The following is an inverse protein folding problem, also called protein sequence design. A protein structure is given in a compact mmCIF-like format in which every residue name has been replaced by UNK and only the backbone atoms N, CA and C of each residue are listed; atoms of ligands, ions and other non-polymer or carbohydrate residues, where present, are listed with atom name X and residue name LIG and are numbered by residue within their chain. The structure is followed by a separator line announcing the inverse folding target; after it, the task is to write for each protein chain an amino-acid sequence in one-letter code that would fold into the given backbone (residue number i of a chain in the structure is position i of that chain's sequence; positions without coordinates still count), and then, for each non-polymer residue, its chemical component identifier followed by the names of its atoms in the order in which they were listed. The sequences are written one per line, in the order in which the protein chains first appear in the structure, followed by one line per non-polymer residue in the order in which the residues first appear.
data_IF_691287678351
#
_entry.id   IF_691287678351
#
_cell.length_a   1.000
_cell.length_b   1.000
_cell.length_c   1.000
_cell.angle_alpha   90.00
_cell.angle_beta   90.00
_cell.angle_gamma   90.00
#
_symmetry.space_group_name_H-M   'P 1'
#
loop_
_entity.id
_entity.type
_entity.pdbx_description
1 polymer ?
#
# COMPACT_ATOMS: atom_id res chain seq x y z
N UNK A 1 2.91 18.56 1.08
CA UNK A 1 3.08 16.46 1.28
C UNK A 1 2.77 16.20 2.52
N UNK A 2 1.30 16.14 3.22
CA UNK A 2 1.16 15.43 4.31
C UNK A 2 1.07 14.21 4.33
N UNK A 3 1.72 12.94 5.61
CA UNK A 3 0.96 11.31 5.46
C UNK A 3 0.15 11.72 6.61
N UNK A 4 -0.68 11.60 5.91
CA UNK A 4 -1.93 11.54 7.52
C UNK A 4 -2.62 9.62 7.45
N UNK A 5 -1.85 9.11 8.58
CA UNK A 5 -2.46 8.15 9.04
C UNK A 5 -4.17 8.27 9.22
N UNK A 6 -5.13 6.85 8.58
CA UNK A 6 -6.24 7.17 8.17
C UNK A 6 -6.63 5.49 8.09
N UNK A 7 -7.28 4.74 8.53
CA UNK A 7 -7.42 3.40 8.91
C UNK A 7 -8.41 2.58 8.29
N UNK A 8 -9.65 3.95 8.15
CA UNK A 8 -10.80 3.69 6.97
C UNK A 8 -11.77 4.64 7.82
N UNK A 9 -13.23 4.27 7.42
CA UNK A 9 -14.13 5.48 7.61
C UNK A 9 -15.50 5.08 8.67
N UNK A 10 -14.81 3.82 9.70
CA UNK A 10 -15.87 3.74 10.57
C UNK A 10 -15.19 3.86 11.67
N UNK A 11 -16.02 4.40 13.01
CA UNK A 11 -15.01 4.74 14.48
C UNK A 11 -14.86 3.54 15.08
N UNK A 12 -15.19 2.06 14.68
CA UNK A 12 -15.01 0.81 15.10
C UNK A 12 -13.86 0.48 14.79
N UNK A 13 -13.32 0.45 13.34
CA UNK A 13 -11.83 0.32 13.17
C UNK A 13 -10.74 1.39 14.51
N UNK A 14 -11.42 2.55 14.24
CA UNK A 14 -10.72 3.64 15.05
C UNK A 14 -10.56 2.77 16.64
N UNK A 15 -11.74 2.42 16.96
CA UNK A 15 -11.91 2.06 18.33
C UNK A 15 -10.33 0.83 18.63
N UNK A 16 -10.74 -0.33 17.64
CA UNK A 16 -10.19 -1.03 17.79
C UNK A 16 -8.59 -0.83 17.68
N UNK A 17 -7.93 0.11 16.99
CA UNK A 17 -6.62 0.23 16.58
C UNK A 17 -6.27 1.03 17.26
N UNK A 18 -6.67 2.41 17.52
CA UNK A 18 -6.49 3.56 18.09
C UNK A 18 -7.30 4.03 19.54
N UNK A 19 -7.86 2.74 20.00
CA UNK A 19 -8.67 3.35 21.23
C UNK A 19 -10.12 4.15 21.12
N UNK A 20 -9.77 4.63 20.25
CA UNK A 20 -11.07 6.19 20.51
C UNK A 20 -11.88 6.12 18.80
N UNK A 21 -13.14 6.95 18.88
CA UNK A 21 -13.97 7.34 17.39
C UNK A 21 -12.80 8.23 16.54
N UNK A 22 -12.16 8.44 15.75
CA UNK A 22 -11.24 9.45 15.00
C UNK A 22 -11.62 10.09 13.59
N UNK A 23 -12.80 9.63 12.93
CA UNK A 23 -12.98 9.45 11.77
C UNK A 23 -13.70 10.63 11.28
N UNK A 24 -14.18 11.23 12.61
CA UNK A 24 -14.41 13.00 11.79
C UNK A 24 -13.41 14.06 11.98
N UNK A 25 -12.57 13.42 13.23
CA UNK A 25 -11.16 13.91 13.10
C UNK A 25 -10.24 14.01 12.11
N UNK A 26 -10.38 12.64 11.43
CA UNK A 26 -9.84 12.52 10.64
C UNK A 26 -10.22 13.22 9.35
N UNK A 27 -11.32 12.96 9.05
CA UNK A 27 -12.16 13.96 7.85
C UNK A 27 -11.40 15.73 7.96
N UNK A 28 -11.62 15.78 9.14
CA UNK A 28 -11.85 17.53 9.30
C UNK A 28 -9.83 17.99 9.05
N UNK A 29 -9.57 16.82 9.48
CA UNK A 29 -7.78 16.83 9.31
C UNK A 29 -7.38 17.10 7.04
N UNK A 30 -7.99 16.12 6.99
CA UNK A 30 -8.11 16.52 5.52
C UNK A 30 -8.43 17.95 4.50
N UNK A 31 -9.74 18.45 5.60
CA UNK A 31 -10.61 19.14 4.68
C UNK A 31 -9.54 20.44 5.49
N UNK A 32 -9.06 20.76 6.40
CA UNK A 32 -8.03 21.59 6.80
C UNK A 32 -6.56 21.97 5.64
N UNK A 33 -6.13 20.53 5.42
CA UNK A 33 -4.87 20.59 4.37
C UNK A 33 -5.92 20.76 3.25
N UNK A 34 -6.63 20.57 2.74
CA UNK A 34 -7.23 21.04 1.38
C UNK A 34 -7.33 22.55 1.81
N UNK A 35 -7.79 22.95 2.41
CA UNK A 35 -7.99 24.58 2.75
C UNK A 35 -6.31 25.00 2.66
N UNK A 36 -5.25 24.54 3.49
CA UNK A 36 -4.17 25.12 3.67
C UNK A 36 -3.25 24.68 1.81
N UNK A 37 -3.86 23.73 0.89
CA UNK A 37 -3.47 23.84 -0.16
C UNK A 37 -2.19 22.56 0.33
N UNK A 38 -2.25 21.88 1.42
CA UNK A 38 -1.33 20.82 1.31
C UNK A 38 -1.78 19.73 1.13
N UNK A 39 -1.24 18.81 -0.53
CA UNK A 39 -1.25 17.66 -0.40
C UNK A 39 -1.14 16.30 0.54
N UNK A 40 -2.28 15.45 0.59
CA UNK A 40 -2.01 14.38 1.44
C UNK A 40 -2.35 13.08 0.90
N UNK A 41 -1.02 12.44 1.65
CA UNK A 41 -1.37 10.71 1.04
C UNK A 41 -1.89 10.07 2.55
N UNK A 42 -2.94 9.69 2.49
CA UNK A 42 -3.32 8.59 3.68
C UNK A 42 -2.77 7.41 3.78
N UNK A 43 -2.55 7.44 5.10
CA UNK A 43 -1.61 5.49 5.25
C UNK A 43 -2.58 4.61 6.00
N UNK A 44 -2.90 3.94 5.80
CA UNK A 44 -3.73 2.85 6.67
C UNK A 44 -2.54 2.20 7.24
N UNK A 45 -2.92 1.83 8.49
CA UNK A 45 -2.36 0.54 9.31
C UNK A 45 -3.29 -0.63 8.83
N UNK A 46 -3.13 -1.82 8.20
CA UNK A 46 -3.97 -2.61 7.76
C UNK A 46 -4.00 -4.12 8.65
N UNK A 47 -4.92 -4.10 9.86
CA UNK A 47 -4.77 -5.27 10.57
C UNK A 47 -5.89 -6.18 9.92
N UNK A 48 -5.63 -8.04 10.18
CA UNK A 48 -6.68 -8.65 9.51
C UNK A 48 -8.03 -8.80 10.36
N UNK A 49 -9.28 -8.82 9.85
CA UNK A 49 -10.71 -9.20 10.13
C UNK A 49 -10.65 -7.93 11.48
N UNK A 50 -9.89 -6.87 11.24
CA UNK A 50 -10.56 -5.36 11.53
C UNK A 50 -10.62 -4.39 10.68
N UNK A 51 -10.24 -3.91 9.38
CA UNK A 51 -10.09 -3.49 8.17
C UNK A 51 -9.20 -3.39 6.71
N UNK A 52 -9.19 -4.83 6.73
CA UNK A 52 -8.61 -5.76 5.44
C UNK A 52 -9.72 -5.73 4.70
N UNK A 53 -11.14 -5.66 5.59
CA UNK A 53 -12.40 -5.35 4.43
C UNK A 53 -12.56 -4.11 4.01
N UNK A 54 -12.12 -3.23 4.04
CA UNK A 54 -12.18 -1.76 3.83
C UNK A 54 -11.22 -1.02 3.00
N UNK A 55 -10.51 -1.95 2.41
CA UNK A 55 -9.54 -1.16 1.68
C UNK A 55 -9.94 -0.47 0.50
N UNK A 56 -10.98 -0.99 -0.22
CA UNK A 56 -12.26 -0.53 -1.29
C UNK A 56 -12.29 0.87 -1.01
N UNK A 57 -12.61 1.00 0.20
CA UNK A 57 -13.97 2.17 0.76
C UNK A 57 -12.75 3.08 0.87
N UNK A 58 -11.32 3.05 1.28
CA UNK A 58 -10.32 4.11 1.62
C UNK A 58 -9.89 4.33 0.12
N UNK A 59 -10.00 3.24 -0.76
CA UNK A 59 -9.01 3.96 -1.92
C UNK A 59 -10.69 4.79 -2.85
N UNK A 60 -11.55 4.27 -2.94
CA UNK A 60 -12.51 5.13 -3.17
C UNK A 60 -12.87 6.55 -2.64
N UNK A 61 -12.90 6.70 -0.97
CA UNK A 61 -12.86 7.67 -0.47
C UNK A 61 -11.57 8.49 -1.14
N UNK A 62 -10.46 8.26 -0.90
CA UNK A 62 -9.20 8.60 -1.33
C UNK A 62 -9.32 9.28 -3.26
N UNK A 63 -10.17 8.57 -3.77
CA UNK A 63 -10.16 8.78 -5.42
C UNK A 63 -11.10 9.63 -5.45
N UNK A 64 -12.32 10.03 -4.61
CA UNK A 64 -13.06 10.74 -4.52
C UNK A 64 -12.66 12.10 -4.48
N UNK A 65 -11.81 12.35 -3.58
CA UNK A 65 -10.96 13.88 -3.14
C UNK A 65 -9.87 14.23 -3.77
N UNK A 66 -9.70 13.28 -5.12
CA UNK A 66 -8.82 13.70 -5.62
C UNK A 66 -8.66 15.19 -6.38
N UNK A 67 -7.36 15.79 -6.78
CA UNK A 67 -6.20 15.53 -6.91
C UNK A 67 -5.74 15.98 -5.64
N UNK A 68 -6.28 16.07 -4.45
CA UNK A 68 -6.10 16.57 -2.87
C UNK A 68 -5.06 15.68 -2.53
N UNK A 69 -6.10 14.02 -2.23
CA UNK A 69 -5.60 12.72 -1.82
C UNK A 69 -4.71 12.76 -2.54
N UNK A 70 -3.33 12.10 -2.77
CA UNK A 70 -2.74 11.88 -4.36
C UNK A 70 -2.32 10.42 -3.93
N UNK A 71 -2.36 9.48 -3.23
CA UNK A 71 -2.22 8.31 -2.80
C UNK A 71 -2.32 7.91 -1.51
N UNK A 72 -2.65 6.38 -1.32
CA UNK A 72 -2.57 5.53 -0.29
C UNK A 72 -1.57 4.74 0.04
N UNK A 73 -0.92 4.94 1.00
CA UNK A 73 0.22 4.02 1.38
C UNK A 73 -0.12 2.89 2.34
N UNK A 74 -0.63 1.77 2.00
CA UNK A 74 -0.94 0.86 2.97
C UNK A 74 0.03 -0.11 3.76
N UNK A 75 -0.18 0.45 4.81
CA UNK A 75 1.15 -0.51 5.73
C UNK A 75 0.20 -1.95 6.56
N UNK A 76 0.57 -2.70 5.93
CA UNK A 76 0.47 -4.00 6.53
C UNK A 76 1.02 -3.93 8.47
N UNK A 77 -0.05 -4.40 9.65
CA UNK A 77 0.34 -4.59 10.94
C UNK A 77 1.51 -5.74 10.56
N UNK A 78 2.59 -4.72 11.98
CA UNK A 78 3.70 -5.67 12.16
C UNK A 78 3.56 -6.18 14.08
N UNK A 79 3.64 -7.42 14.09
CA UNK A 79 3.28 -7.68 15.43
C UNK A 79 4.42 -8.29 16.20
N UNK A 80 5.32 -6.93 16.54
CA UNK A 80 6.29 -6.58 17.51
C UNK A 80 6.20 -5.67 18.55
N UNK A 81 6.90 -5.65 19.23
CA UNK A 81 6.88 -4.96 20.79
C UNK A 81 5.40 -4.75 21.45
N UNK A 82 5.00 -3.78 21.34
CA UNK A 82 4.04 -3.53 22.45
C UNK A 82 2.48 -3.74 21.63
N UNK A 83 2.14 -4.65 20.81
CA UNK A 83 1.43 -4.37 19.98
C UNK A 83 0.33 -5.43 20.97
N UNK A 84 -1.20 -4.47 20.68
CA UNK A 84 -2.26 -4.89 21.78
C UNK A 84 -3.24 -6.15 21.07
N UNK A 85 -2.63 -6.49 19.91
CA UNK A 85 -4.18 -6.86 19.13
C UNK A 85 -3.60 -8.26 19.09
N UNK A 86 -2.63 -8.86 19.81
CA UNK A 86 -1.71 -9.83 19.61
C UNK A 86 -1.22 -10.50 18.70
N UNK A 87 -0.44 -11.44 18.68
CA UNK A 87 -0.60 -12.33 17.72
C UNK A 87 -1.39 -13.18 16.34
N UNK A 88 -2.06 -12.98 14.96
CA UNK A 88 -3.10 -13.40 14.55
C UNK A 88 -2.30 -14.56 14.21
N UNK A 89 -3.25 -15.93 14.10
CA UNK A 89 -3.36 -17.03 13.45
C UNK A 89 -2.56 -16.44 11.83
N UNK A 90 -3.45 -15.91 11.21
CA UNK A 90 -3.59 -15.70 10.09
C UNK A 90 -2.49 -13.93 9.75
N UNK A 91 -1.45 -13.95 9.01
CA UNK A 91 -0.66 -12.78 8.97
C UNK A 91 -1.03 -12.18 7.16
N UNK A 92 -1.58 -10.96 7.89
CA UNK A 92 -1.61 -10.19 5.62
C UNK A 92 -0.59 -9.93 5.61
N UNK A 93 -0.54 -11.03 4.19
CA UNK A 93 1.17 -10.72 3.16
C UNK A 93 0.35 -9.52 2.10
N UNK A 94 1.49 -9.08 1.77
CA UNK A 94 1.14 -7.90 0.63
C UNK A 94 0.60 -9.14 -0.64
N UNK A 95 0.81 -10.12 -1.28
CA UNK A 95 -0.27 -10.56 -1.88
C UNK A 95 -1.52 -10.53 -1.64
N UNK A 96 -2.02 -10.81 -0.60
CA UNK A 96 -3.37 -11.04 -0.04
C UNK A 96 -3.81 -9.52 -0.06
N UNK A 97 -3.42 -8.57 0.58
CA UNK A 97 -3.57 -7.17 0.25
C UNK A 97 -3.84 -6.65 -1.03
N UNK A 98 -3.06 -7.19 -1.86
CA UNK A 98 -3.08 -7.08 -3.73
C UNK A 98 -4.43 -7.30 -4.04
N UNK A 99 -4.50 -8.54 -3.38
CA UNK A 99 -5.79 -9.44 -4.35
C UNK A 99 -7.31 -8.61 -3.70
N UNK A 100 -7.41 -8.32 -2.20
CA UNK A 100 -8.17 -7.67 -1.51
C UNK A 100 -8.64 -6.21 -2.53
N UNK A 101 -7.66 -5.58 -2.60
CA UNK A 101 -7.98 -4.13 -3.45
C UNK A 101 -8.30 -4.82 -4.84
N UNK A 102 -8.00 -5.91 -5.76
CA UNK A 102 -8.53 -5.88 -7.04
C UNK A 102 -10.14 -6.44 -6.33
N UNK A 103 -10.31 -6.95 -5.79
CA UNK A 103 -11.62 -7.99 -5.10
C UNK A 103 -12.36 -6.50 -4.72
N UNK A 104 -11.87 -5.64 -3.96
CA UNK A 104 -13.00 -4.54 -3.33
C UNK A 104 -13.01 -3.39 -4.51
N UNK A 105 -12.03 -3.79 -5.13
CA UNK A 105 -11.94 -2.46 -6.42
C UNK A 105 -12.71 -3.10 -8.06
N UNK A 106 -13.67 -3.53 -7.37
CA UNK A 106 -14.22 -4.48 -8.75
C UNK A 106 -13.03 -4.86 -10.26
N UNK A 107 -11.73 -5.17 -10.02
CA UNK A 107 -11.04 -5.14 -10.81
C UNK A 107 -10.35 -3.87 -11.65
N UNK A 108 -11.34 -2.89 -11.05
CA UNK A 108 -10.33 -1.23 -11.54
C UNK A 108 -8.98 -1.16 -11.01
N UNK A 109 -8.07 -1.95 -10.11
CA UNK A 109 -7.18 -1.56 -9.82
C UNK A 109 -6.73 -3.58 -9.71
N UNK A 110 -5.92 -3.82 -10.61
CA UNK A 110 -5.65 -4.98 -10.74
C UNK A 110 -4.24 -5.13 -9.71
N UNK A 111 -4.30 -6.71 -8.93
CA UNK A 111 -2.76 -6.71 -8.69
C UNK A 111 -2.01 -6.95 -9.40
N UNK A 112 -1.94 -7.53 -10.86
CA UNK A 112 -0.88 -7.31 -11.95
C UNK A 112 -0.49 -5.88 -11.89
N UNK A 113 -1.27 -4.29 -11.82
CA UNK A 113 -0.37 -3.28 -12.33
C UNK A 113 0.55 -2.78 -10.97
N UNK A 114 0.69 -3.38 -9.97
CA UNK A 114 1.72 -3.33 -8.74
C UNK A 114 2.65 -3.81 -9.24
N UNK A 115 3.99 -3.63 -8.85
CA UNK A 115 5.14 -3.81 -8.84
C UNK A 115 6.18 -3.02 -7.76
N UNK A 116 7.38 -4.07 -7.55
CA UNK A 116 8.50 -3.47 -6.76
C UNK A 116 9.23 -2.66 -6.60
N UNK A 117 9.28 -1.89 -5.75
CA UNK A 117 10.46 0.11 -6.10
C UNK A 117 11.54 -0.54 -6.75
N UNK A 118 11.48 0.75 -7.06
CA UNK A 118 13.04 0.29 -8.02
C UNK A 118 14.49 0.39 -7.18
N UNK A 119 14.03 1.05 -5.50
CA UNK A 119 15.78 1.12 -4.95
C UNK A 119 15.24 0.24 -3.25
N UNK A 120 13.94 0.08 -3.24
CA UNK A 120 13.61 -0.76 -2.21
C UNK A 120 13.66 -2.72 -2.20
N UNK A 121 13.93 -3.00 -1.12
CA UNK A 121 13.74 -4.91 -1.67
C UNK A 121 12.48 -4.78 -2.55
N UNK A 122 12.64 -5.94 -3.18
CA UNK A 122 11.56 -6.10 -4.45
C UNK A 122 10.48 -7.26 -3.27
N UNK A 123 10.59 -7.53 -1.94
CA UNK A 123 9.80 -8.20 -1.21
C UNK A 123 9.20 -7.01 -0.40
N UNK A 124 8.85 -6.04 -0.59
CA UNK A 124 9.30 -5.54 0.87
C UNK A 124 8.06 -4.22 0.86
N UNK A 125 7.93 -3.79 -0.50
CA UNK A 125 7.34 -2.76 -1.03
C UNK A 125 6.71 -2.55 -2.62
N UNK A 126 5.44 -2.33 -2.62
CA UNK A 126 4.83 -2.70 -4.04
C UNK A 126 3.99 -1.77 -4.43
N UNK A 127 4.00 -0.89 -5.60
CA UNK A 127 3.52 0.35 -5.56
C UNK A 127 2.31 0.31 -7.20
N UNK A 128 1.68 1.19 -7.64
CA UNK A 128 1.08 0.87 -8.89
C UNK A 128 0.62 2.71 -8.67
N UNK A 129 0.53 3.11 -9.78
CA UNK A 129 -0.01 4.62 -10.32
C UNK A 129 -0.92 4.66 -11.32
N UNK A 130 -2.04 5.46 -10.73
CA UNK A 130 -3.07 5.47 -12.04
C UNK A 130 -3.40 6.56 -12.41
N UNK A 131 -3.61 7.21 -13.70
CA UNK A 131 -4.31 8.17 -14.47
C UNK A 131 -5.53 8.14 -14.40
N UNK A 132 -6.38 9.45 -13.25
CA UNK A 132 -7.47 9.46 -13.65
C UNK A 132 -8.22 10.12 -14.95
N UNK A 133 -8.78 9.05 -15.96
CA UNK A 133 -9.32 9.98 -17.11
C UNK A 133 -10.92 11.18 -16.69
N UNK A 134 -11.09 12.18 -18.08
CA UNK A 134 -12.04 12.42 -17.50
C UNK A 134 -13.19 12.10 -18.10
N UNK A 135 -13.45 10.76 -18.06
CA UNK A 135 -14.09 10.50 -18.03
C UNK A 135 -14.55 9.38 -16.36
N UNK A 136 -14.08 9.83 -15.76
CA UNK A 136 -13.67 9.16 -14.49
C UNK A 136 -12.95 8.02 -14.50
N UNK A 137 -12.57 7.35 -15.16
CA UNK A 137 -12.04 5.75 -15.61
C UNK A 137 -10.72 6.29 -14.93
N UNK A 138 -10.26 5.04 -14.66
CA UNK A 138 -8.66 4.80 -13.95
C UNK A 138 -8.18 4.08 -14.81
N UNK A 139 -6.56 4.54 -15.44
CA UNK A 139 -5.78 3.59 -16.15
C UNK A 139 -4.55 3.73 -15.58
N UNK A 140 -4.01 2.10 -15.22
CA UNK A 140 -3.29 2.12 -14.91
C UNK A 140 -1.98 2.59 -15.50
N UNK A 141 -0.72 2.97 -15.32
CA UNK A 141 0.49 3.84 -15.91
C UNK A 141 1.45 2.65 -15.86
N UNK A 142 1.74 2.31 -17.19
CA UNK A 142 3.29 1.54 -17.26
C UNK A 142 4.23 1.79 -16.15
N UNK A 143 4.70 0.73 -15.39
CA UNK A 143 6.01 0.90 -15.28
C UNK A 143 7.23 0.81 -15.65
N UNK A 144 7.68 2.51 -15.07
CA UNK A 144 8.98 2.55 -15.95
C UNK A 144 9.99 1.04 -15.77
N UNK A 145 10.07 0.29 -16.09
CA UNK A 145 11.60 -1.01 -16.00
C UNK A 145 12.36 0.17 -15.96
N UNK A 146 13.10 0.15 -14.61
CA UNK A 146 14.39 0.52 -14.44
C UNK A 146 15.45 -0.11 -15.24
N UNK A 147 15.89 0.07 -16.15
CA UNK A 147 16.89 -0.31 -17.10
C UNK A 147 17.88 0.00 -16.18
N UNK A 148 18.18 -1.57 -14.84
CA UNK A 148 19.60 -0.74 -14.94
C UNK A 148 20.41 -1.03 -15.48
N UNK A 149 21.38 -0.13 -15.69
CA UNK A 149 22.55 0.00 -16.64
C UNK A 149 23.28 -1.35 -16.69
N UNK A 150 23.03 -2.12 -15.36
CA UNK A 150 24.51 -3.26 -14.80
C UNK A 150 23.94 -4.41 -15.54
N UNK A 151 22.76 -4.89 -15.83
CA UNK A 151 22.04 -6.33 -15.87
C UNK A 151 21.86 -5.99 -17.51
N UNK A 152 22.73 -6.37 -18.29
CA UNK A 152 22.53 -7.06 -19.64
C UNK A 152 23.16 -8.50 -18.99
N UNK A 153 22.20 -9.28 -18.76
CA UNK A 153 22.51 -10.46 -18.34
C UNK A 153 22.17 -11.51 -19.89
N UNK A 154 23.75 -11.68 -20.21
CA UNK A 154 24.60 -12.42 -21.35
C UNK A 154 25.10 -13.44 -20.26
N UNK A 155 24.76 -14.55 -20.26
CA UNK A 155 25.38 -15.92 -19.67
C UNK A 155 25.76 -15.72 -17.82
N UNK A 156 24.73 -16.81 -17.68
CA UNK A 156 25.23 -17.47 -16.20
C UNK A 156 26.71 -17.87 -16.19
N UNK A 157 27.35 -17.21 -15.52
CA UNK A 157 28.54 -17.81 -15.77
C UNK A 157 28.54 -18.61 -14.42
N UNK A 158 29.03 -20.24 -14.53
CA UNK A 158 29.02 -21.55 -14.17
C UNK A 158 30.17 -21.51 -13.10
N UNK A 159 29.69 -20.94 -12.49
CA UNK A 159 31.17 -20.60 -10.73
C UNK A 159 31.77 -21.89 -10.76
N UNK A 160 32.89 -22.37 -11.18
CA UNK A 160 33.45 -23.68 -10.81
C UNK A 160 33.58 -23.82 -9.35
N UNK A 161 32.59 -25.22 -8.71
CA UNK A 161 33.02 -26.20 -7.78
C UNK A 161 34.09 -26.01 -7.52
N UNK A 162 34.87 -25.12 -6.51
CA UNK A 162 36.45 -25.89 -5.76
C UNK A 162 35.65 -26.65 -4.97
N UNK A 163 35.66 -28.12 -5.60
CA UNK A 163 35.88 -29.24 -4.68
C UNK A 163 37.61 -29.30 -4.32
N UNK A 164 38.11 -29.60 -3.49
CA UNK A 164 39.21 -30.53 -3.01
C UNK A 164 39.85 -30.00 -1.30
N UNK A 165 39.20 -30.78 -0.50
CA UNK A 165 39.75 -31.19 0.74
C UNK A 165 41.39 -31.24 0.09
N UNK A 166 42.55 -30.96 0.89
CA UNK A 166 43.64 -31.67 1.28
C UNK A 166 43.94 -31.57 2.64
N UNK A 167 44.43 -32.02 3.35
CA UNK A 167 45.21 -32.48 4.74
C UNK A 167 45.81 -31.93 5.30
#
# INVERSE_FOLDING_TARGET
MAFLQFDGLDDEIYRTLRGAPLTEMKIRAIDNCKAAGLPVVLVPTVAPGVNDHALGDILKFALSRAPHIRGVHIQPISYFGRCGLGAPEIRLTIPAVLRRIEEQMDGIMKAADFGGGGAESPYCSFHASYMRKKDGSLKALPRRRSQCCCVKSSEARDFPSSGAARQ
#
